data_IF_878183365044
#
_entry.id   IF_878183365044
#
_cell.length_a   1.000
_cell.length_b   1.000
_cell.length_c   1.000
_cell.angle_alpha   90.00
_cell.angle_beta   90.00
_cell.angle_gamma   90.00
#
_symmetry.space_group_name_H-M   'P 1'
#
loop_
_entity.id
_entity.type
_entity.pdbx_description
1 polymer ?
#
# COMPACT_ATOMS: atom_id res chain seq x y z
N UNK A 1 67.99 -8.93 7.94
CA UNK A 1 67.25 -8.85 9.13
C UNK A 1 66.56 -8.24 8.76
N UNK A 2 65.00 -9.27 7.76
CA UNK A 2 63.82 -8.17 7.57
C UNK A 2 62.96 -8.38 8.57
N UNK A 3 62.09 -7.58 8.88
CA UNK A 3 60.79 -7.61 9.99
C UNK A 3 59.72 -8.12 8.93
N UNK A 4 59.24 -9.08 8.84
CA UNK A 4 58.03 -9.22 9.05
C UNK A 4 56.63 -8.70 9.27
N UNK A 5 56.34 -7.41 8.85
CA UNK A 5 54.89 -7.11 9.63
C UNK A 5 53.90 -8.27 9.40
N UNK A 6 53.05 -8.58 10.29
CA UNK A 6 51.49 -9.45 9.96
C UNK A 6 50.31 -8.24 9.90
N UNK A 7 49.44 -8.41 9.13
CA UNK A 7 48.36 -8.05 8.74
C UNK A 7 47.77 -7.64 9.77
N UNK A 8 46.75 -7.07 10.45
CA UNK A 8 45.97 -7.11 11.48
C UNK A 8 44.79 -7.34 10.73
N UNK A 9 43.97 -8.58 11.22
CA UNK A 9 42.60 -8.56 10.80
C UNK A 9 41.72 -7.57 11.78
N UNK A 10 41.27 -6.89 10.67
CA UNK A 10 39.70 -5.98 10.96
C UNK A 10 39.01 -7.05 11.74
N UNK A 11 38.56 -6.87 13.10
CA UNK A 11 37.42 -7.45 13.57
C UNK A 11 36.09 -6.78 12.94
N UNK A 12 35.60 -7.37 11.92
CA UNK A 12 34.31 -7.03 11.71
C UNK A 12 33.22 -6.54 12.83
N UNK A 13 33.38 -5.43 13.39
CA UNK A 13 32.16 -5.14 14.63
C UNK A 13 30.51 -6.05 13.97
N UNK A 14 29.81 -6.54 14.43
CA UNK A 14 28.39 -7.52 14.65
C UNK A 14 27.79 -5.87 14.23
N UNK A 15 26.57 -6.37 13.87
CA UNK A 15 25.75 -5.04 13.80
C UNK A 15 25.05 -4.89 15.35
N UNK A 16 24.99 -3.41 15.33
CA UNK A 16 24.38 -3.58 16.91
C UNK A 16 23.05 -3.90 16.53
N UNK A 17 22.67 -4.95 17.63
CA UNK A 17 21.29 -5.59 18.18
C UNK A 17 20.51 -3.66 18.20
N UNK A 18 19.84 -3.73 17.08
CA UNK A 18 18.95 -2.47 16.63
C UNK A 18 18.37 -3.02 17.95
N UNK A 19 17.59 -2.05 19.22
CA UNK A 19 16.71 -2.26 20.21
C UNK A 19 15.37 -2.21 19.46
N UNK A 20 14.76 -3.38 20.17
CA UNK A 20 13.22 -3.65 19.35
C UNK A 20 12.40 -2.81 19.71
N UNK A 21 12.05 -1.49 18.96
CA UNK A 21 11.14 -0.70 18.81
C UNK A 21 10.00 -0.82 19.43
N UNK A 22 9.36 -0.50 20.40
CA UNK A 22 7.85 -0.53 21.02
C UNK A 22 6.86 0.08 20.24
N UNK A 23 5.63 0.22 19.98
CA UNK A 23 4.50 0.66 19.83
C UNK A 23 3.87 1.41 21.10
N UNK A 24 4.12 0.95 22.75
CA UNK A 24 3.52 1.35 23.66
C UNK A 24 4.14 2.51 23.91
N UNK A 25 3.32 3.23 24.37
CA UNK A 25 3.48 4.54 24.50
C UNK A 25 2.15 5.17 26.26
N UNK A 26 2.41 4.55 26.95
CA UNK A 26 2.00 4.95 28.33
C UNK A 26 1.77 6.18 28.54
N UNK A 27 0.31 7.20 28.42
CA UNK A 27 0.28 8.13 29.19
C UNK A 27 0.43 9.34 28.15
N UNK A 28 0.24 8.85 26.64
CA UNK A 28 0.38 9.11 25.24
C UNK A 28 -0.67 10.30 24.88
N UNK A 29 -2.08 10.15 25.83
CA UNK A 29 -2.96 10.98 25.39
C UNK A 29 -3.28 12.23 26.58
N UNK A 30 -2.08 11.90 27.38
CA UNK A 30 -2.01 13.28 27.98
C UNK A 30 -0.79 14.06 28.27
N UNK A 31 0.35 13.94 27.06
CA UNK A 31 0.78 14.90 26.85
C UNK A 31 0.27 15.79 25.50
N UNK A 32 0.96 17.08 25.29
CA UNK A 32 0.94 18.09 24.36
C UNK A 32 0.88 17.38 22.89
N UNK A 33 0.68 18.19 22.18
CA UNK A 33 1.06 17.59 20.70
C UNK A 33 2.91 17.96 20.16
N UNK A 34 3.44 18.62 21.17
CA UNK A 34 5.37 18.67 20.55
C UNK A 34 5.71 17.30 21.67
N UNK A 35 5.26 16.95 22.25
CA UNK A 35 5.58 16.15 23.55
C UNK A 35 5.30 14.63 22.40
N UNK A 36 4.06 14.97 22.03
CA UNK A 36 3.64 13.16 21.51
C UNK A 36 4.79 13.06 19.79
N UNK A 37 5.51 14.38 19.25
CA UNK A 37 6.20 13.93 18.41
C UNK A 37 7.56 13.74 18.85
N UNK A 38 7.35 14.17 20.02
CA UNK A 38 9.33 14.28 20.44
C UNK A 38 9.81 12.46 20.93
N UNK A 39 8.33 12.06 21.66
CA UNK A 39 7.69 10.44 21.63
C UNK A 39 7.87 9.71 20.76
N UNK A 40 7.28 10.11 19.55
CA UNK A 40 7.11 9.57 18.46
C UNK A 40 8.70 9.71 17.53
N UNK A 41 9.16 10.98 17.88
CA UNK A 41 10.70 10.65 17.22
C UNK A 41 11.67 9.83 17.81
N UNK A 42 11.81 9.33 19.08
CA UNK A 42 12.23 8.21 19.35
C UNK A 42 11.93 7.15 18.61
N UNK A 43 10.58 6.52 18.67
CA UNK A 43 10.19 5.83 18.15
C UNK A 43 10.56 5.75 16.47
N UNK A 44 10.55 6.88 15.72
CA UNK A 44 10.73 6.78 14.59
C UNK A 44 11.74 8.41 13.94
N UNK A 45 12.88 7.85 13.96
CA UNK A 45 13.94 9.22 14.00
C UNK A 45 13.38 10.61 13.12
N UNK A 46 12.25 11.07 13.48
CA UNK A 46 12.00 12.23 12.96
C UNK A 46 12.93 13.29 13.24
N UNK A 47 12.89 14.02 12.17
CA UNK A 47 14.06 15.17 11.94
C UNK A 47 13.06 16.17 12.98
N UNK A 48 13.87 17.68 13.21
CA UNK A 48 12.95 18.36 13.83
C UNK A 48 11.92 19.14 12.50
N UNK A 49 12.50 19.06 11.42
CA UNK A 49 11.73 19.90 9.81
C UNK A 49 10.54 18.87 10.12
N UNK A 50 10.70 17.39 9.40
CA UNK A 50 9.49 16.61 9.08
C UNK A 50 8.19 16.78 10.57
N UNK A 51 9.09 17.04 12.12
CA UNK A 51 8.20 17.38 12.94
C UNK A 51 7.19 18.61 13.14
N UNK A 52 8.14 19.71 12.44
CA UNK A 52 7.41 21.13 12.37
C UNK A 52 6.32 20.90 11.03
N UNK A 53 6.64 20.24 10.05
CA UNK A 53 5.80 20.09 9.14
C UNK A 53 4.70 19.27 9.77
N UNK A 54 4.85 18.04 10.03
CA UNK A 54 3.70 17.14 10.57
C UNK A 54 2.98 17.78 11.49
N UNK A 55 2.97 18.98 11.91
CA UNK A 55 2.22 19.98 13.21
C UNK A 55 1.56 21.05 13.00
N UNK A 56 2.34 21.50 11.68
CA UNK A 56 1.87 23.11 11.12
C UNK A 56 1.65 23.41 9.85
N UNK A 57 2.36 22.30 8.87
CA UNK A 57 1.78 22.18 7.39
C UNK A 57 0.71 21.10 7.46
N UNK A 58 0.13 21.59 5.88
CA UNK A 58 -0.86 20.74 5.23
C UNK A 58 -0.26 20.74 3.73
N UNK A 59 -0.71 19.88 2.77
CA UNK A 59 -0.73 20.09 1.43
C UNK A 59 -1.26 21.93 0.85
N UNK A 60 -0.38 22.57 0.03
CA UNK A 60 -0.03 24.06 -0.45
C UNK A 60 -1.55 23.65 -1.27
N UNK A 61 -2.10 25.24 -1.88
CA UNK A 61 -2.76 25.38 -2.47
C UNK A 61 -2.47 24.60 -3.79
N UNK A 62 -1.05 25.18 -4.72
CA UNK A 62 -0.81 24.81 -5.52
C UNK A 62 -0.27 23.42 -5.96
N UNK A 63 0.31 22.91 -4.51
CA UNK A 63 0.07 21.21 -4.52
C UNK A 63 -1.00 20.60 -4.84
N UNK A 64 -2.66 21.39 -4.28
CA UNK A 64 -4.21 20.62 -4.90
C UNK A 64 -4.68 20.72 -6.09
N UNK A 65 -3.95 22.18 -6.46
CA UNK A 65 -4.36 22.64 -7.78
C UNK A 65 -3.84 21.08 -9.15
N UNK A 66 -2.78 20.77 -8.45
CA UNK A 66 -2.07 19.43 -9.43
C UNK A 66 -2.59 18.28 -9.28
N UNK A 67 -3.78 18.27 -8.09
CA UNK A 67 -4.41 17.06 -8.05
C UNK A 67 -5.73 16.66 -8.64
N UNK A 68 -6.53 17.99 -8.46
CA UNK A 68 -7.66 17.89 -8.59
C UNK A 68 -8.11 19.21 -9.41
N UNK A 69 -9.24 19.24 -10.33
CA UNK A 69 -9.71 20.65 -11.01
C UNK A 69 -10.42 21.41 -9.47
N UNK A 70 -10.29 22.66 -10.06
CA UNK A 70 -11.45 23.44 -9.55
C UNK A 70 -10.81 24.26 -7.89
N UNK A 71 -9.54 24.14 -7.41
CA UNK A 71 -9.15 24.17 -6.24
C UNK A 71 -9.55 26.04 -5.69
N UNK A 72 -9.98 25.55 -4.71
CA UNK A 72 -10.00 27.01 -3.67
C UNK A 72 -9.79 27.17 -2.67
N UNK A 73 -9.25 25.89 -2.36
CA UNK A 73 -8.38 25.77 -0.93
C UNK A 73 -8.40 24.23 -0.28
N UNK A 74 -6.90 23.73 0.72
CA UNK A 74 -7.38 22.94 1.17
C UNK A 74 -7.96 22.75 2.38
N UNK A 75 -8.57 21.64 2.82
CA UNK A 75 -9.55 21.02 4.23
C UNK A 75 -8.64 20.19 4.86
N UNK A 76 -8.17 20.71 5.90
CA UNK A 76 -7.83 20.13 6.64
C UNK A 76 -8.57 18.77 8.07
N UNK A 77 -7.70 17.74 8.21
CA UNK A 77 -8.13 17.03 9.05
C UNK A 77 -7.40 16.88 10.45
N UNK A 78 -8.39 16.68 11.51
CA UNK A 78 -7.44 15.92 12.38
C UNK A 78 -6.69 14.69 12.46
N UNK A 79 -5.18 14.71 12.51
CA UNK A 79 -4.16 13.80 11.78
C UNK A 79 -3.98 13.14 13.64
N UNK A 80 -4.27 11.84 14.20
CA UNK A 80 -3.74 11.36 15.00
C UNK A 80 -2.86 10.07 14.82
N UNK A 81 -2.37 9.44 16.00
CA UNK A 81 -1.97 7.80 15.73
C UNK A 81 -2.52 7.21 16.79
N UNK A 82 -2.77 5.90 16.38
CA UNK A 82 -3.14 5.17 17.22
C UNK A 82 -1.81 3.93 17.69
N UNK A 83 -1.42 3.87 19.06
CA UNK A 83 -0.30 3.24 19.99
C UNK A 83 -1.12 1.86 20.02
N UNK A 84 0.02 0.99 20.50
CA UNK A 84 -0.07 -0.07 20.81
C UNK A 84 -0.58 -1.41 20.10
N UNK A 85 -0.16 -0.99 18.55
CA UNK A 85 -0.23 -2.19 17.48
C UNK A 85 0.71 -3.27 17.59
N UNK A 86 0.53 -4.82 17.71
CA UNK A 86 1.73 -5.50 17.48
C UNK A 86 0.73 -6.26 16.59
N UNK A 87 1.34 -6.53 15.42
CA UNK A 87 1.09 -7.39 14.45
C UNK A 87 1.85 -8.58 13.66
N UNK A 88 1.48 -9.63 13.61
CA UNK A 88 2.61 -10.97 13.34
C UNK A 88 3.88 -10.53 14.44
N UNK A 89 3.60 -9.91 15.27
CA UNK A 89 5.22 -9.67 16.80
C UNK A 89 5.92 -8.94 16.38
N UNK A 90 5.16 -7.90 15.13
CA UNK A 90 6.38 -6.83 15.02
C UNK A 90 5.38 -5.47 15.50
N UNK A 91 5.62 -4.34 16.15
CA UNK A 91 5.11 -2.81 16.99
C UNK A 91 4.90 -2.33 15.57
N UNK A 92 3.67 -1.75 15.63
CA UNK A 92 3.33 -0.59 14.58
C UNK A 92 2.66 0.63 15.44
N UNK A 93 3.14 1.98 15.05
CA UNK A 93 2.50 2.92 15.07
C UNK A 93 1.28 3.43 13.90
N UNK A 94 -0.07 3.49 14.57
CA UNK A 94 -1.10 3.77 13.05
C UNK A 94 -1.04 5.09 13.15
N UNK A 95 -1.03 5.46 11.81
CA UNK A 95 -1.52 7.30 11.60
C UNK A 95 -2.88 7.12 11.28
N UNK A 96 -3.43 7.89 11.45
CA UNK A 96 -5.40 7.94 11.83
C UNK A 96 -5.74 9.38 11.44
N UNK A 97 -6.05 9.85 9.95
CA UNK A 97 -6.74 11.41 10.04
C UNK A 97 -8.16 10.99 10.01
N UNK A 98 -9.03 11.37 11.09
CA UNK A 98 -10.60 11.52 11.49
C UNK A 98 -10.95 12.59 12.47
N UNK A 99 -11.98 13.08 11.87
CA UNK A 99 -12.82 14.18 13.05
C UNK A 99 -13.35 13.45 14.34
N UNK A 100 -13.77 12.78 14.11
CA UNK A 100 -14.68 11.71 15.62
C UNK A 100 -13.73 11.47 16.23
N UNK A 101 -14.28 11.62 17.69
CA UNK A 101 -13.72 11.68 18.40
C UNK A 101 -13.66 10.23 19.18
N UNK A 102 -12.95 10.24 20.03
CA UNK A 102 -12.81 8.69 20.61
C UNK A 102 -12.59 7.30 19.63
N UNK A 103 -12.25 7.42 18.38
CA UNK A 103 -11.74 6.48 17.42
C UNK A 103 -10.69 5.99 17.20
N UNK A 104 -9.40 7.19 17.58
CA UNK A 104 -8.28 6.59 17.85
C UNK A 104 -7.86 6.09 19.24
N UNK A 105 -8.23 6.63 20.47
CA UNK A 105 -8.57 6.52 21.75
C UNK A 105 -9.16 4.82 21.92
N UNK A 106 -10.22 4.72 21.22
CA UNK A 106 -11.22 2.86 20.88
C UNK A 106 -9.65 2.02 20.53
N UNK A 107 -9.50 2.52 19.40
CA UNK A 107 -8.79 1.77 18.58
C UNK A 107 -6.98 1.36 19.23
N UNK A 108 -6.37 2.03 20.24
CA UNK A 108 -5.16 2.35 21.09
C UNK A 108 -6.12 1.34 22.02
N UNK A 109 -6.90 1.30 22.66
CA UNK A 109 -7.16 0.68 24.04
C UNK A 109 -7.39 -0.75 23.58
N UNK A 110 -8.26 -0.90 22.32
CA UNK A 110 -8.36 -2.18 21.70
C UNK A 110 -7.23 -3.04 21.70
N UNK A 111 -5.92 -2.56 20.92
CA UNK A 111 -4.42 -2.92 20.63
C UNK A 111 -4.03 -3.50 21.81
N UNK A 112 -4.15 -2.83 22.84
CA UNK A 112 -3.45 -2.92 24.14
C UNK A 112 -3.83 -3.89 24.96
N UNK A 113 -5.23 -4.23 24.92
CA UNK A 113 -5.85 -5.29 25.28
C UNK A 113 -5.73 -6.64 24.61
N UNK A 114 -5.78 -7.14 23.52
CA UNK A 114 -5.05 -7.72 22.34
C UNK A 114 -3.80 -8.09 22.70
N UNK A 115 -3.08 -7.65 23.21
CA UNK A 115 -1.85 -7.65 23.58
C UNK A 115 -1.39 -7.98 24.73
N UNK A 116 -2.17 -8.05 25.96
CA UNK A 116 -2.09 -8.10 26.66
C UNK A 116 -2.75 -10.14 27.11
N UNK A 117 -4.07 -10.37 26.02
CA UNK A 117 -4.63 -11.50 26.06
C UNK A 117 -4.61 -12.04 25.08
N UNK A 118 -3.91 -12.27 23.70
CA UNK A 118 -3.97 -12.76 22.47
C UNK A 118 -2.56 -12.00 21.43
N UNK A 119 -2.79 -12.29 20.19
CA UNK A 119 -2.36 -11.90 19.31
C UNK A 119 -2.62 -11.25 18.18
N UNK A 120 -2.63 -10.01 17.34
CA UNK A 120 -3.00 -9.74 16.04
C UNK A 120 -2.46 -10.39 14.93
N UNK A 121 -2.74 -11.56 13.94
CA UNK A 121 -2.26 -11.64 12.68
C UNK A 121 -2.70 -11.38 12.16
N UNK A 122 -2.42 -11.40 10.88
CA UNK A 122 -2.72 -11.27 9.30
C UNK A 122 -1.84 -11.62 8.43
N UNK A 123 -2.24 -11.59 7.10
CA UNK A 123 -1.82 -12.63 5.88
C UNK A 123 -2.40 -11.88 4.90
N UNK A 124 -1.57 -11.19 3.99
CA UNK A 124 -2.47 -10.97 2.50
C UNK A 124 -1.98 -11.59 1.62
N UNK A 125 -2.81 -11.87 0.80
CA UNK A 125 -2.77 -12.52 -0.84
C UNK A 125 -1.81 -11.74 -1.66
N UNK A 126 -1.29 -11.99 -3.48
CA UNK A 126 -0.55 -10.98 -3.80
C UNK A 126 -1.39 -9.78 -4.22
N UNK A 127 -1.14 -8.68 -4.58
CA UNK A 127 -1.71 -7.37 -5.02
C UNK A 127 -2.24 -7.57 -6.47
N UNK A 128 -3.25 -8.54 -7.08
CA UNK A 128 -4.37 -9.06 -8.09
C UNK A 128 -4.90 -7.78 -8.34
N UNK A 129 -5.01 -6.94 -8.98
CA UNK A 129 -5.96 -6.03 -9.69
C UNK A 129 -6.71 -6.62 -10.82
N UNK A 130 -7.70 -6.55 -11.22
CA UNK A 130 -8.84 -7.21 -11.83
C UNK A 130 -9.51 -6.09 -13.01
N UNK A 131 -8.56 -5.73 -14.08
CA UNK A 131 -9.48 -5.26 -15.64
C UNK A 131 -10.82 -6.14 -15.83
N UNK A 132 -11.64 -5.31 -16.16
CA UNK A 132 -12.80 -5.47 -17.02
C UNK A 132 -12.45 -5.10 -18.48
N UNK A 133 -12.70 -6.11 -19.88
CA UNK A 133 -13.46 -5.33 -20.85
C UNK A 133 -15.04 -6.02 -21.32
N UNK A 134 -16.04 -5.31 -21.30
CA UNK A 134 -17.28 -5.78 -21.68
C UNK A 134 -17.34 -5.86 -23.01
N UNK A 135 -17.62 -7.30 -23.44
CA UNK A 135 -18.93 -7.70 -24.69
C UNK A 135 -19.81 -7.66 -24.44
N UNK A 136 -20.98 -6.48 -25.23
CA UNK A 136 -22.26 -6.32 -25.49
C UNK A 136 -22.80 -7.36 -26.62
N UNK A 137 -23.74 -8.32 -26.56
CA UNK A 137 -24.94 -8.95 -27.26
C UNK A 137 -23.43 -9.22 -28.51
N UNK A 138 -22.42 -10.60 -27.96
CA UNK A 138 -21.75 -10.97 -28.84
C UNK A 138 -22.66 -11.88 -29.84
N UNK A 139 -22.48 -12.17 -31.17
CA UNK A 139 -23.13 -13.21 -31.84
C UNK A 139 -22.89 -14.61 -31.46
N UNK A 140 -21.84 -15.07 -31.12
CA UNK A 140 -21.61 -16.39 -30.71
C UNK A 140 -20.44 -16.23 -29.54
N UNK A 141 -21.55 -15.90 -28.37
CA UNK A 141 -20.81 -15.71 -26.63
C UNK A 141 -19.68 -17.13 -26.88
N UNK A 142 -19.95 -18.24 -27.08
CA UNK A 142 -19.63 -19.80 -26.74
C UNK A 142 -18.11 -19.97 -27.60
N UNK A 143 -18.42 -19.42 -28.89
CA UNK A 143 -17.29 -18.99 -30.15
C UNK A 143 -16.27 -17.85 -29.19
N UNK A 144 -16.73 -16.55 -28.80
CA UNK A 144 -15.76 -15.50 -28.40
C UNK A 144 -15.19 -16.11 -27.11
N UNK A 145 -16.14 -17.23 -26.92
CA UNK A 145 -15.05 -17.66 -25.05
C UNK A 145 -13.93 -18.38 -25.73
N UNK A 146 -13.75 -19.22 -26.84
CA UNK A 146 -13.06 -20.44 -27.08
C UNK A 146 -11.70 -19.15 -27.75
N UNK A 147 -12.07 -18.36 -29.17
CA UNK A 147 -11.10 -17.89 -29.28
C UNK A 147 -10.11 -16.68 -28.66
N UNK A 148 -10.80 -16.36 -27.53
CA UNK A 148 -9.98 -15.41 -26.49
C UNK A 148 -9.39 -16.18 -25.70
N UNK A 149 -9.78 -17.47 -25.47
CA UNK A 149 -8.28 -18.40 -24.67
C UNK A 149 -7.80 -18.96 -25.32
N UNK A 150 -7.95 -19.30 -26.88
CA UNK A 150 -6.51 -19.15 -27.72
C UNK A 150 -5.74 -18.24 -27.85
N UNK A 151 -6.42 -17.04 -28.14
CA UNK A 151 -5.41 -15.74 -27.93
C UNK A 151 -4.64 -14.99 -26.86
N UNK A 152 -5.20 -15.68 -25.74
CA UNK A 152 -4.49 -15.74 -23.92
C UNK A 152 -3.41 -15.22 -23.94
N UNK A 153 -2.05 -15.77 -24.56
CA UNK A 153 -0.98 -15.54 -24.36
C UNK A 153 -0.47 -14.11 -24.99
N UNK A 154 -0.89 -14.35 -26.44
CA UNK A 154 -0.60 -12.83 -27.15
C UNK A 154 -1.29 -11.62 -26.92
N UNK A 155 -2.08 -11.94 -26.19
CA UNK A 155 -2.95 -10.65 -25.11
C UNK A 155 -2.54 -10.65 -24.20
N UNK A 156 -1.97 -11.11 -23.23
CA UNK A 156 -0.79 -11.18 -21.96
C UNK A 156 -0.06 -10.50 -22.24
N UNK A 157 0.82 -10.85 -23.37
CA UNK A 157 1.92 -9.99 -23.81
C UNK A 157 1.83 -8.60 -24.31
N UNK A 158 0.60 -8.48 -24.82
CA UNK A 158 -0.14 -7.02 -25.89
C UNK A 158 -0.20 -6.36 -24.32
N UNK A 159 -0.69 -6.38 -23.54
CA UNK A 159 -1.39 -5.91 -21.86
C UNK A 159 0.52 -5.18 -21.65
N UNK A 160 0.96 -6.71 -21.21
CA UNK A 160 2.46 -6.27 -20.47
C UNK A 160 3.39 -5.30 -21.33
N UNK A 161 3.12 -4.71 -22.55
CA UNK A 161 3.98 -4.10 -23.24
C UNK A 161 3.27 -2.42 -23.37
N UNK A 162 2.39 -2.09 -22.17
CA UNK A 162 1.90 -0.90 -21.61
C UNK A 162 2.93 -0.54 -20.74
N UNK A 163 2.69 -1.42 -19.60
CA UNK A 163 4.26 -1.10 -19.05
C UNK A 163 5.29 -1.71 -18.45
N UNK A 164 5.96 -1.64 -19.30
CA UNK A 164 7.25 -1.99 -19.11
C UNK A 164 8.29 -1.52 -17.43
N UNK A 165 8.07 -0.83 -16.97
CA UNK A 165 8.48 -0.57 -15.49
C UNK A 165 7.82 -1.65 -14.49
N UNK A 166 6.12 -1.32 -14.65
CA UNK A 166 5.65 -2.42 -13.77
C UNK A 166 5.69 -4.23 -13.86
N UNK A 167 6.04 -4.43 -15.27
CA UNK A 167 6.79 -5.74 -15.80
C UNK A 167 8.19 -6.03 -15.20
N UNK A 168 9.10 -5.45 -15.06
CA UNK A 168 10.48 -5.03 -15.01
C UNK A 168 10.93 -5.43 -13.36
N UNK A 169 9.64 -4.88 -12.70
CA UNK A 169 9.61 -5.22 -11.04
C UNK A 169 9.34 -6.36 -10.90
N UNK A 170 8.40 -7.04 -11.49
CA UNK A 170 8.11 -8.60 -11.34
C UNK A 170 6.54 -8.48 -11.62
N UNK A 171 5.66 -7.45 -11.68
CA UNK A 171 4.51 -7.47 -11.66
C UNK A 171 4.54 -7.88 -13.34
N UNK A 172 2.94 -7.13 -13.41
CA UNK A 172 2.05 -7.06 -14.92
C UNK A 172 0.88 -8.00 -15.44
N UNK A 173 0.20 -8.04 -16.19
CA UNK A 173 -0.70 -9.16 -16.56
C UNK A 173 -0.22 -10.63 -16.28
N UNK A 174 -1.02 -11.12 -15.29
CA UNK A 174 -0.85 -13.00 -14.76
C UNK A 174 -1.88 -13.58 -15.77
N UNK A 175 -2.84 -13.27 -15.66
CA UNK A 175 -4.36 -14.00 -16.34
C UNK A 175 -5.21 -13.64 -17.08
N UNK A 176 -5.78 -14.02 -17.80
CA UNK A 176 -7.34 -13.62 -18.95
C UNK A 176 -8.25 -14.87 -18.95
N UNK A 177 -9.27 -14.55 -18.48
CA UNK A 177 -10.25 -15.24 -18.22
C UNK A 177 -11.20 -14.47 -18.94
N UNK A 178 -12.79 -15.36 -19.20
CA UNK A 178 -13.72 -15.08 -19.55
C UNK A 178 -14.88 -14.92 -18.44
N UNK A 179 -15.92 -14.30 -18.61
CA UNK A 179 -17.48 -14.89 -17.96
C UNK A 179 -18.23 -14.87 -18.41
N UNK A 180 -19.46 -15.32 -18.80
CA UNK A 180 -20.63 -14.94 -19.15
C UNK A 180 -21.81 -14.91 -18.34
N UNK A 181 -22.41 -13.59 -18.85
CA UNK A 181 -23.97 -13.41 -17.85
C UNK A 181 -25.07 -12.99 -18.93
N UNK A 182 -26.17 -13.54 -18.71
CA UNK A 182 -26.96 -13.48 -18.39
C UNK A 182 -27.57 -12.23 -18.42
N UNK A 183 -28.45 -11.13 -18.59
CA UNK A 183 -29.09 -9.71 -18.63
C UNK A 183 -30.33 -9.85 -19.19
N UNK A 184 -31.03 -8.56 -18.45
CA UNK A 184 -32.04 -8.13 -19.32
C UNK A 184 -31.78 -7.42 -20.86
N UNK A 185 -30.61 -6.85 -20.61
CA UNK A 185 -30.11 -6.29 -21.98
C UNK A 185 -29.58 -7.46 -22.96
N UNK A 186 -29.54 -8.54 -22.75
CA UNK A 186 -28.83 -9.59 -23.61
C UNK A 186 -27.89 -10.30 -22.91
N UNK A 187 -27.26 -11.42 -23.62
CA UNK A 187 -25.79 -11.90 -23.53
C UNK A 187 -24.50 -10.63 -22.88
N UNK A 188 -23.91 -11.00 -22.01
CA UNK A 188 -22.81 -10.01 -22.10
C UNK A 188 -21.48 -11.20 -21.82
N UNK A 189 -20.31 -10.95 -22.11
CA UNK A 189 -18.92 -11.84 -22.12
C UNK A 189 -18.20 -10.39 -22.03
N UNK A 190 -17.47 -10.62 -20.35
CA UNK A 190 -16.76 -10.10 -19.15
C UNK A 190 -15.53 -10.54 -19.72
N UNK A 191 -14.36 -10.18 -20.16
CA UNK A 191 -12.97 -10.49 -19.92
C UNK A 191 -12.16 -9.82 -18.79
N UNK A 192 -11.85 -10.30 -17.99
CA UNK A 192 -10.76 -10.25 -17.39
C UNK A 192 -9.37 -10.54 -16.90
N UNK A 193 -8.93 -9.32 -16.83
CA UNK A 193 -7.50 -9.30 -16.61
C UNK A 193 -6.99 -8.93 -15.52
N UNK A 194 -6.31 -10.44 -14.90
CA UNK A 194 -5.79 -10.66 -13.36
C UNK A 194 -4.07 -9.43 -13.51
N UNK A 195 -3.67 -8.40 -13.08
CA UNK A 195 -2.62 -8.27 -12.66
C UNK A 195 -2.00 -7.66 -11.67
N UNK A 196 -0.65 -8.48 -11.48
CA UNK A 196 -0.27 -8.33 -10.13
C UNK A 196 0.66 -6.89 -10.45
N UNK A 197 -0.16 -5.63 -9.16
CA UNK A 197 0.12 -4.53 -9.10
C UNK A 197 1.33 -4.01 -8.26
N UNK A 198 1.83 -5.13 -7.50
CA UNK A 198 3.12 -4.72 -6.31
C UNK A 198 2.29 -3.52 -4.97
N UNK A 199 3.18 -2.55 -5.35
CA UNK A 199 3.26 -2.15 -4.19
C UNK A 199 2.01 -0.47 -4.75
N UNK A 200 1.52 -0.36 -6.25
CA UNK A 200 0.37 0.05 -6.48
C UNK A 200 -1.03 -0.29 -5.98
N UNK A 201 -1.63 0.99 -6.31
CA UNK A 201 -3.35 0.30 -6.12
C UNK A 201 -3.07 0.06 -7.14
N UNK A 202 -2.88 0.22 -8.53
CA UNK A 202 -2.96 -0.35 -10.18
C UNK A 202 -4.25 -0.02 -11.35
N UNK A 203 -4.98 0.93 -10.53
CA UNK A 203 -6.18 1.82 -11.38
C UNK A 203 -5.55 1.84 -12.66
N UNK A 204 -4.97 3.19 -13.01
CA UNK A 204 -4.21 3.44 -14.04
C UNK A 204 -3.67 2.70 -14.95
N UNK A 205 -2.53 1.84 -14.25
CA UNK A 205 -1.94 0.51 -14.82
C UNK A 205 -2.72 -0.59 -15.62
N UNK A 206 -3.70 -0.59 -15.28
CA UNK A 206 -5.01 -2.17 -15.63
C UNK A 206 -6.21 -1.08 -16.30
N UNK A 207 -6.09 -0.02 -16.39
CA UNK A 207 -7.27 0.43 -17.18
C UNK A 207 -5.98 0.34 -18.49
N UNK A 208 -4.94 1.07 -18.55
CA UNK A 208 -4.59 1.35 -19.80
C UNK A 208 -4.10 -0.27 -20.58
N UNK A 209 -3.83 -0.88 -19.73
CA UNK A 209 -3.74 -2.49 -20.08
C UNK A 209 -5.19 -3.12 -20.94
N UNK A 210 -5.79 -2.71 -20.33
CA UNK A 210 -7.56 -3.23 -20.90
C UNK A 210 -8.14 -2.43 -21.93
N UNK A 211 -7.53 -1.41 -22.28
CA UNK A 211 -7.96 0.14 -22.95
C UNK A 211 -7.37 -0.76 -24.60
N UNK A 212 -6.26 -1.36 -24.56
CA UNK A 212 -5.08 -2.33 -25.40
C UNK A 212 -5.79 -3.27 -25.97
N UNK A 213 -6.61 -4.13 -25.27
CA UNK A 213 -7.33 -5.27 -25.76
C UNK A 213 -8.49 -5.32 -26.21
#
# INVERSE_FOLDING_TARGET
>A
MDQQQKPKIKTEQAPEKKALRTSRFPGFYNLDVWERLDKLGDWYPLTTKEKWTLKNETLTAEQADVMIENVIGVFGLPLGVAVNFRINDKDYVIPMAVEETSIVAACSNLAKLIRENGKLTANASHAIMEGQVQLVNPQDPEQAVKDIAEAKERLLVLANRQDKTLVSLGGGAKDLYTRRLETESGVMLIVHLAVDVIDAMGANAVNTMVETL
#
